data_IF_241834346900
#
_entry.id   IF_241834346900
#
_cell.length_a   1.000
_cell.length_b   1.000
_cell.length_c   1.000
_cell.angle_alpha   90.00
_cell.angle_beta   90.00
_cell.angle_gamma   90.00
#
_symmetry.space_group_name_H-M   'P 1'
#
loop_
_entity.id
_entity.type
_entity.pdbx_description
1 polymer ?
#
# COMPACT_ATOMS: atom_id res chain seq x y z
N UNK A 1 -0.34 -4.33 -6.19
CA UNK A 1 0.31 -4.89 -5.15
C UNK A 1 0.84 -6.65 -5.67
N UNK A 2 1.94 -6.93 -5.91
CA UNK A 2 2.64 -8.20 -6.68
C UNK A 2 3.38 -9.27 -5.87
N UNK A 3 3.44 -10.38 -5.23
CA UNK A 3 4.34 -11.24 -4.86
C UNK A 3 4.34 -12.45 -5.66
N UNK A 4 5.20 -12.82 -6.14
CA UNK A 4 5.23 -13.75 -7.82
C UNK A 4 4.13 -13.91 -8.18
N UNK A 5 3.24 -14.80 -8.42
CA UNK A 5 2.02 -15.13 -8.90
C UNK A 5 0.62 -14.47 -8.13
N UNK A 6 0.35 -13.80 -6.61
CA UNK A 6 -0.25 -13.42 -6.46
C UNK A 6 -0.15 -11.58 -6.77
N UNK A 7 -1.49 -11.13 -6.65
CA UNK A 7 -1.61 -9.98 -7.09
C UNK A 7 -3.30 -9.13 -5.89
N UNK A 8 -2.93 -8.01 -5.55
CA UNK A 8 -4.31 -7.51 -5.37
C UNK A 8 -4.12 -6.21 -5.92
N UNK A 9 -5.28 -5.33 -5.62
CA UNK A 9 -5.15 -3.88 -5.97
C UNK A 9 -6.27 -3.23 -5.38
N UNK A 10 -5.91 -1.73 -5.30
CA UNK A 10 -6.65 -0.95 -4.23
C UNK A 10 -6.72 0.34 -4.61
N UNK A 11 -7.89 1.06 -4.89
CA UNK A 11 -7.44 2.44 -5.12
C UNK A 11 -7.48 3.25 -3.91
N UNK A 12 -6.87 4.79 -3.94
CA UNK A 12 -6.82 5.56 -3.12
C UNK A 12 -7.10 7.02 -3.57
N UNK A 13 -6.75 8.13 -3.15
CA UNK A 13 -6.63 9.41 -3.33
C UNK A 13 -5.30 10.06 -2.81
N UNK A 14 -4.25 10.96 -3.64
CA UNK A 14 -3.78 11.99 -3.29
C UNK A 14 -4.40 12.86 -2.34
N UNK A 15 -3.08 13.71 -1.99
CA UNK A 15 -3.65 14.87 -0.80
C UNK A 15 -2.89 15.89 -0.75
N UNK A 16 -3.21 17.19 -1.03
CA UNK A 16 -2.28 18.54 -1.23
C UNK A 16 -1.56 18.28 -0.20
N UNK A 17 -1.87 17.90 1.19
CA UNK A 17 -0.81 17.96 2.61
C UNK A 17 -0.26 16.86 2.77
N UNK A 18 -0.04 15.56 1.36
CA UNK A 18 1.07 14.91 1.46
C UNK A 18 2.70 15.57 1.66
N UNK A 19 3.63 14.81 2.34
CA UNK A 19 4.77 15.41 2.65
C UNK A 19 6.04 14.65 1.48
N UNK A 20 5.83 13.38 1.93
CA UNK A 20 6.62 12.40 1.30
C UNK A 20 8.04 12.33 2.01
N UNK A 21 8.41 12.83 2.78
CA UNK A 21 9.13 12.80 3.69
C UNK A 21 10.39 11.83 4.74
N UNK A 22 9.62 11.05 4.83
CA UNK A 22 10.14 9.56 5.14
C UNK A 22 10.89 8.97 4.53
N UNK A 23 12.01 8.69 4.93
CA UNK A 23 13.12 7.68 3.97
C UNK A 23 13.11 6.16 3.98
N UNK A 24 12.24 5.53 5.36
CA UNK A 24 12.05 4.25 5.10
C UNK A 24 10.89 3.62 5.23
N UNK A 25 10.00 4.33 5.32
CA UNK A 25 8.10 4.36 5.43
C UNK A 25 7.35 4.31 4.44
N UNK A 26 6.71 3.74 3.82
CA UNK A 26 5.05 4.27 3.12
C UNK A 26 3.82 3.94 3.56
N UNK A 27 3.09 4.69 3.79
CA UNK A 27 1.61 3.88 4.54
C UNK A 27 0.52 4.32 3.47
N UNK A 28 -0.18 3.68 2.89
CA UNK A 28 -1.57 3.82 2.59
C UNK A 28 -2.99 3.84 3.91
N UNK A 29 -3.64 5.02 3.63
CA UNK A 29 -4.15 4.89 4.88
C UNK A 29 -5.74 4.86 4.68
N UNK A 30 -6.83 4.03 4.74
CA UNK A 30 -7.82 4.43 4.91
C UNK A 30 -9.01 5.50 4.96
N UNK A 31 -8.44 6.15 6.27
CA UNK A 31 -8.60 7.47 6.60
C UNK A 31 -7.76 8.39 5.98
N UNK A 32 -8.30 10.06 5.92
CA UNK A 32 -7.91 10.80 5.60
C UNK A 32 -6.54 11.61 6.47
N UNK A 33 -6.17 10.72 7.54
CA UNK A 33 -5.13 11.41 8.49
C UNK A 33 -3.92 11.68 7.39
N UNK A 34 -2.80 12.58 7.45
CA UNK A 34 -1.73 12.61 6.70
C UNK A 34 -0.37 12.92 7.81
N UNK A 35 0.67 12.13 7.62
CA UNK A 35 1.76 12.16 8.02
C UNK A 35 3.01 11.86 7.08
N UNK A 36 4.25 11.95 7.57
CA UNK A 36 5.33 11.96 7.07
C UNK A 36 5.54 10.78 5.83
N UNK A 37 4.97 9.83 6.07
CA UNK A 37 4.66 8.47 5.78
C UNK A 37 3.36 8.18 4.77
N UNK A 38 3.14 9.18 4.45
CA UNK A 38 1.24 8.77 4.07
C UNK A 38 1.70 9.40 2.55
N UNK A 39 1.29 8.51 1.75
CA UNK A 39 1.44 8.04 0.11
C UNK A 39 -0.07 8.32 -0.69
N UNK A 40 -0.87 7.86 -0.07
CA UNK A 40 -2.49 7.32 -0.10
C UNK A 40 -3.08 7.51 0.70
N UNK A 41 -4.43 8.45 0.63
CA UNK A 41 -5.72 8.51 1.57
C UNK A 41 -6.93 8.33 0.48
N UNK A 42 -7.80 7.78 2.17
CA UNK A 42 -8.87 7.25 1.61
C UNK A 42 -9.17 5.76 0.79
N UNK A 43 -8.22 5.19 1.07
CA UNK A 43 -7.94 3.99 0.31
C UNK A 43 -9.34 3.09 0.86
N UNK A 44 -9.28 2.02 -0.62
CA UNK A 44 -10.54 1.14 -0.39
C UNK A 44 -10.42 -0.17 0.22
N UNK A 45 -8.89 -0.54 0.93
CA UNK A 45 -8.38 -1.27 1.53
C UNK A 45 -7.72 -0.82 2.50
N UNK A 46 -7.55 -1.30 3.69
CA UNK A 46 -6.49 -1.46 5.07
C UNK A 46 -5.85 -3.34 4.55
N UNK A 47 -4.65 -3.14 5.51
CA UNK A 47 -4.16 -4.16 5.67
C UNK A 47 -4.91 -5.20 5.77
N UNK A 48 -5.79 -5.36 6.94
CA UNK A 48 -6.79 -6.52 7.17
C UNK A 48 -7.69 -6.89 5.90
N UNK A 49 -7.67 -5.67 4.59
CA UNK A 49 -8.58 -6.18 3.60
C UNK A 49 -7.74 -6.94 2.39
N UNK A 50 -6.68 -6.93 2.63
CA UNK A 50 -5.76 -7.55 1.50
C UNK A 50 -5.80 -9.16 1.05
N UNK A 51 -5.82 -9.36 0.19
CA UNK A 51 -5.82 -11.13 -0.05
C UNK A 51 -4.65 -12.09 0.78
N UNK A 52 -5.70 -13.36 1.43
CA UNK A 52 -5.01 -14.07 1.99
C UNK A 52 -3.69 -14.62 1.86
N UNK A 53 -3.88 -14.95 0.50
CA UNK A 53 -3.23 -16.03 -0.28
C UNK A 53 -1.92 -14.91 -0.50
N UNK A 54 -1.94 -13.86 -0.85
CA UNK A 54 -0.49 -12.76 -1.09
C UNK A 54 -0.12 -12.51 0.26
N UNK A 55 -1.16 -12.58 1.30
CA UNK A 55 0.08 -12.38 2.85
C UNK A 55 0.45 -13.19 3.42
N UNK A 56 -0.02 -14.43 3.28
CA UNK A 56 0.89 -15.91 3.20
C UNK A 56 1.57 -15.72 2.68
N UNK A 57 1.53 -16.05 1.30
CA UNK A 57 3.11 -15.95 -0.02
C UNK A 57 4.12 -15.15 1.00
N UNK A 58 3.70 -13.87 1.24
CA UNK A 58 4.59 -12.66 1.53
C UNK A 58 5.13 -13.15 2.88
N UNK A 59 4.51 -13.98 3.96
CA UNK A 59 5.57 -14.23 4.88
C UNK A 59 6.33 -15.04 4.55
N UNK A 60 6.58 -16.07 3.89
CA UNK A 60 7.83 -16.76 3.23
C UNK A 60 9.29 -15.66 3.04
N UNK A 61 10.83 -16.48 3.76
CA UNK A 61 11.92 -15.85 3.67
C UNK A 61 12.14 -15.56 2.19
N UNK A 62 13.08 -14.08 2.29
CA UNK A 62 13.19 -14.21 0.62
C UNK A 62 12.31 -13.74 -0.51
N UNK A 63 10.94 -13.55 -0.16
CA UNK A 63 9.73 -12.73 -1.07
C UNK A 63 9.84 -11.63 -1.29
N UNK A 64 9.32 -10.75 -2.13
CA UNK A 64 9.65 -9.40 -2.41
C UNK A 64 7.87 -9.06 -2.68
N UNK A 65 7.52 -8.21 -1.97
CA UNK A 65 6.65 -7.04 -2.70
C UNK A 65 7.19 -5.90 -3.75
N UNK A 66 6.29 -6.18 -4.40
CA UNK A 66 5.93 -5.18 -5.66
C UNK A 66 5.15 -4.15 -5.38
N UNK A 67 5.18 -2.98 -5.78
CA UNK A 67 4.42 -1.97 -5.52
C UNK A 67 4.38 -1.09 -7.25
N UNK A 68 3.33 -0.80 -7.72
CA UNK A 68 2.82 -0.32 -8.98
C UNK A 68 1.66 0.43 -8.84
N UNK A 69 2.42 1.93 -9.24
CA UNK A 69 1.29 2.55 -9.50
C UNK A 69 0.83 2.93 -10.61
N UNK A 70 -0.31 3.24 -10.93
CA UNK A 70 -1.54 3.56 -12.06
C UNK A 70 -2.38 4.65 -12.03
N UNK A 71 -2.46 5.36 -12.35
CA UNK A 71 -3.59 6.31 -12.55
C UNK A 71 -4.73 6.06 -14.22
N UNK A 72 -5.88 6.25 -13.52
CA UNK A 72 -7.20 6.23 -14.17
C UNK A 72 -7.54 7.40 -14.19
#
# INVERSE_FOLDING_TARGET
LEVDNYQDHFFGFGNNMLKLQDANDIVFRKSNFVCERTVLTNCTKSASDLSRDLIENLKESGRRLSIKFEEY
#
